data_IF_767990585614
#
_entry.id   IF_767990585614
#
_cell.length_a   1.000
_cell.length_b   1.000
_cell.length_c   1.000
_cell.angle_alpha   90.00
_cell.angle_beta   90.00
_cell.angle_gamma   90.00
#
_symmetry.space_group_name_H-M   'P 1'
#
loop_
_entity.id
_entity.type
_entity.pdbx_description
1 polymer ?
#
# COMPACT_ATOMS: atom_id res chain seq x y z
N UNK A 1 9.95 7.80 7.95
CA UNK A 1 10.99 7.16 7.02
C UNK A 1 10.72 6.07 5.44
N UNK A 2 9.53 5.47 5.55
CA UNK A 2 9.07 5.20 4.23
C UNK A 2 8.84 5.96 3.03
N UNK A 3 7.98 6.97 3.46
CA UNK A 3 7.65 8.48 2.68
C UNK A 3 8.95 8.86 2.19
N UNK A 4 10.30 8.91 2.65
CA UNK A 4 11.45 9.76 2.45
C UNK A 4 11.87 8.58 1.45
N UNK A 5 11.79 7.16 1.65
CA UNK A 5 12.48 6.10 0.58
C UNK A 5 11.34 5.89 -0.53
N UNK A 6 10.62 6.25 -0.67
CA UNK A 6 9.24 6.56 -1.55
C UNK A 6 9.90 7.45 -2.56
N UNK A 7 10.08 8.94 -2.18
CA UNK A 7 10.49 9.52 -2.40
C UNK A 7 11.84 9.62 -3.73
N UNK A 8 12.94 8.90 -2.85
CA UNK A 8 14.09 8.99 -3.17
C UNK A 8 13.99 7.82 -4.28
N UNK A 9 13.34 6.63 -4.53
CA UNK A 9 13.34 6.04 -5.74
C UNK A 9 12.15 6.21 -6.66
N UNK A 10 11.26 7.21 -6.34
CA UNK A 10 10.40 8.33 -7.06
C UNK A 10 11.66 9.42 -8.14
N UNK A 11 12.58 9.46 -7.48
CA UNK A 11 13.50 10.50 -7.92
C UNK A 11 14.48 9.71 -8.96
N UNK A 12 15.10 8.44 -8.36
CA UNK A 12 15.75 7.89 -9.14
C UNK A 12 15.26 6.86 -10.36
N UNK A 13 14.13 6.94 -10.31
CA UNK A 13 13.53 6.07 -11.56
C UNK A 13 13.37 7.36 -12.42
N UNK A 14 13.11 8.75 -12.61
CA UNK A 14 13.08 9.80 -13.43
C UNK A 14 13.92 9.70 -14.38
N UNK A 15 13.44 9.61 -15.83
CA UNK A 15 14.59 9.96 -17.30
C UNK A 15 15.61 10.70 -16.86
N UNK A 16 15.02 12.70 -16.41
CA UNK A 16 15.76 13.77 -15.93
C UNK A 16 15.24 14.19 -14.67
N UNK A 17 16.17 13.38 -13.48
CA UNK A 17 16.01 13.59 -11.98
C UNK A 17 16.54 15.38 -11.54
N UNK A 18 17.00 15.89 -12.62
CA UNK A 18 17.32 17.68 -12.05
C UNK A 18 15.79 18.34 -12.16
N UNK A 19 14.86 17.89 -13.20
CA UNK A 19 13.72 18.69 -13.59
C UNK A 19 12.73 18.15 -12.59
N UNK A 20 13.18 17.36 -11.37
CA UNK A 20 11.76 16.79 -10.53
C UNK A 20 10.99 17.96 -10.21
N UNK A 21 11.86 19.24 -9.50
CA UNK A 21 10.92 19.95 -8.87
C UNK A 21 9.71 20.93 -10.15
N UNK A 22 9.76 20.46 -10.90
CA UNK A 22 8.52 21.01 -12.21
C UNK A 22 7.45 20.26 -11.80
N UNK A 23 7.28 19.42 -11.34
CA UNK A 23 6.16 18.24 -10.86
C UNK A 23 5.18 19.35 -10.13
N UNK A 24 6.18 20.04 -9.20
CA UNK A 24 5.55 21.41 -7.95
C UNK A 24 5.66 22.32 -8.72
N UNK A 25 6.55 22.62 -8.99
CA UNK A 25 6.54 24.14 -9.18
C UNK A 25 5.46 24.84 -10.71
N UNK A 26 5.13 23.67 -11.65
CA UNK A 26 4.60 23.68 -12.84
C UNK A 26 3.70 22.75 -13.26
N UNK A 27 2.52 22.48 -12.50
CA UNK A 27 1.88 20.69 -12.04
C UNK A 27 1.33 20.71 -13.77
N UNK A 28 0.84 19.49 -13.95
CA UNK A 28 0.02 19.53 -14.82
C UNK A 28 -1.12 18.39 -14.05
N UNK A 29 -2.24 19.13 -14.09
CA UNK A 29 -3.60 19.15 -13.02
C UNK A 29 -4.09 17.51 -13.22
N UNK A 30 -4.22 17.39 -15.11
CA UNK A 30 -4.97 16.54 -15.12
C UNK A 30 -4.31 15.09 -15.18
N UNK A 31 -2.48 15.14 -14.91
CA UNK A 31 -1.80 13.96 -14.51
C UNK A 31 -1.50 13.30 -12.97
N UNK A 32 -2.21 11.79 -12.88
CA UNK A 32 -2.58 11.47 -11.67
C UNK A 32 -0.98 11.24 -11.02
N UNK A 33 0.28 11.43 -11.65
CA UNK A 33 1.75 11.67 -11.12
C UNK A 33 2.20 12.82 -10.67
N UNK A 34 1.15 13.79 -11.05
CA UNK A 34 1.37 15.46 -10.37
C UNK A 34 0.39 15.48 -9.55
N UNK A 35 -0.88 14.92 -9.47
CA UNK A 35 -1.52 14.71 -7.68
C UNK A 35 -1.12 14.06 -7.10
N UNK A 36 -0.84 12.93 -7.54
CA UNK A 36 -0.08 12.02 -6.57
C UNK A 36 1.43 12.51 -5.81
N UNK A 37 2.40 13.49 -6.71
CA UNK A 37 3.11 14.04 -5.78
C UNK A 37 2.94 15.19 -5.11
N UNK A 38 1.68 15.82 -4.76
CA UNK A 38 0.70 16.95 -4.27
C UNK A 38 0.53 15.79 -2.95
N UNK A 39 -0.17 15.10 -3.20
CA UNK A 39 -0.81 14.24 -1.98
C UNK A 39 0.22 13.47 -1.29
N UNK A 40 1.24 13.06 -1.53
CA UNK A 40 2.84 12.37 -0.82
C UNK A 40 3.46 14.09 0.01
N UNK A 41 3.72 14.84 -0.76
CA UNK A 41 4.26 16.06 -0.47
C UNK A 41 3.53 16.80 1.07
N UNK A 42 1.94 16.74 0.88
CA UNK A 42 0.99 17.36 1.95
C UNK A 42 0.47 16.44 3.11
N UNK A 43 0.91 14.97 2.81
CA UNK A 43 0.38 13.66 3.73
C UNK A 43 2.12 14.11 4.79
N UNK A 44 3.23 13.88 3.89
CA UNK A 44 4.28 14.33 5.06
C UNK A 44 4.65 15.67 5.70
N UNK A 45 4.26 16.38 5.02
CA UNK A 45 4.07 17.58 5.70
C UNK A 45 3.16 18.01 6.72
N UNK A 46 1.87 16.98 6.45
CA UNK A 46 0.86 17.81 7.73
C UNK A 46 1.35 16.16 9.13
N UNK A 47 1.82 15.13 8.33
CA UNK A 47 2.25 14.43 9.49
C UNK A 47 3.94 14.40 10.22
N UNK A 48 4.41 15.50 9.51
CA UNK A 48 5.32 15.39 10.05
C UNK A 48 5.18 16.47 10.62
N UNK A 49 4.55 17.41 11.28
CA UNK A 49 4.10 18.62 11.71
C UNK A 49 3.59 18.16 12.78
N UNK A 50 2.46 16.75 12.91
CA UNK A 50 2.01 16.03 13.81
C UNK A 50 3.20 15.57 14.86
N UNK A 51 4.10 14.76 14.13
CA UNK A 51 5.35 14.39 14.28
C UNK A 51 6.52 15.24 15.64
N UNK A 52 6.08 16.24 14.81
CA UNK A 52 7.25 17.24 14.98
C UNK A 52 6.33 18.03 16.69
N UNK A 53 5.13 17.86 16.69
CA UNK A 53 4.88 18.40 18.07
C UNK A 53 4.79 17.56 19.14
N UNK A 54 4.34 16.32 18.86
CA UNK A 54 4.83 15.00 19.67
C UNK A 54 5.72 14.81 20.25
N UNK A 55 7.11 14.69 19.19
CA UNK A 55 8.15 14.83 19.67
C UNK A 55 8.64 16.43 20.39
N UNK A 56 8.07 17.57 20.38
CA UNK A 56 8.11 18.54 21.03
C UNK A 56 7.66 18.46 22.71
N UNK A 57 6.02 17.25 22.74
CA UNK A 57 5.96 16.87 23.93
C UNK A 57 6.68 16.02 24.94
N UNK A 58 7.56 15.21 24.14
CA UNK A 58 8.46 14.24 24.60
C UNK A 58 9.27 14.97 25.24
N UNK A 59 9.95 15.73 24.43
CA UNK A 59 11.58 16.55 25.15
C UNK A 59 11.03 17.57 26.23
N UNK A 60 9.63 17.47 26.21
CA UNK A 60 9.05 18.81 27.61
C UNK A 60 9.28 20.16 27.02
N UNK A 61 9.17 20.27 25.62
CA UNK A 61 9.21 21.81 25.34
C UNK A 61 8.07 22.46 24.63
N UNK A 62 6.85 21.91 24.81
CA UNK A 62 5.64 21.55 24.69
C UNK A 62 4.70 21.25 26.05
N UNK A 63 3.72 21.67 26.22
CA UNK A 63 2.98 21.14 26.86
C UNK A 63 2.19 19.90 26.62
N UNK A 64 2.42 18.85 27.42
CA UNK A 64 1.94 17.69 26.82
C UNK A 64 0.09 17.95 27.06
N UNK A 65 -0.42 18.56 27.51
CA UNK A 65 -1.94 18.42 27.89
C UNK A 65 -2.28 19.00 26.29
N UNK A 66 -1.56 19.77 26.17
CA UNK A 66 -1.41 20.84 24.78
C UNK A 66 -1.15 19.97 23.45
N UNK A 67 -0.28 19.10 23.52
CA UNK A 67 -0.48 18.26 22.10
C UNK A 67 -1.48 17.17 22.31
N UNK A 68 -1.89 16.52 23.52
CA UNK A 68 -2.82 15.84 23.60
C UNK A 68 -4.32 16.60 23.14
N UNK A 69 -4.76 17.34 23.31
CA UNK A 69 -5.60 18.24 22.81
C UNK A 69 -5.71 18.20 21.29
N UNK A 70 -4.52 18.24 20.46
CA UNK A 70 -4.30 18.57 19.33
C UNK A 70 -4.64 17.07 18.19
N UNK A 71 -4.06 16.06 19.17
CA UNK A 71 -3.87 14.85 18.64
C UNK A 71 -5.52 14.44 17.72
N UNK A 72 -6.73 14.36 18.22
CA UNK A 72 -7.71 14.42 17.45
C UNK A 72 -7.95 15.19 16.30
N UNK A 73 -8.00 16.07 15.93
CA UNK A 73 -7.64 16.87 15.15
C UNK A 73 -6.98 16.62 14.31
N UNK A 74 -5.23 16.58 14.58
CA UNK A 74 -4.22 15.70 13.53
C UNK A 74 -4.34 14.92 12.84
N UNK A 75 -5.48 14.14 14.11
CA UNK A 75 -5.84 12.59 12.95
C UNK A 75 -6.92 12.79 11.84
N UNK A 76 -7.72 13.87 12.34
CA UNK A 76 -8.58 14.21 11.14
C UNK A 76 -7.93 14.53 10.09
N UNK A 77 -7.46 15.82 10.16
CA UNK A 77 -6.53 16.37 8.88
C UNK A 77 -5.98 15.15 7.94
N UNK A 78 -4.51 14.49 8.95
CA UNK A 78 -3.83 13.24 8.02
C UNK A 78 -4.54 12.31 7.72
N UNK A 79 -5.45 11.17 8.09
CA UNK A 79 -5.91 10.82 7.54
C UNK A 79 -6.81 10.75 5.94
N UNK A 80 -7.19 11.72 5.63
CA UNK A 80 -7.53 11.80 3.97
C UNK A 80 -6.50 11.67 3.08
N UNK A 81 -5.73 12.55 4.04
CA UNK A 81 -3.68 12.18 2.55
C UNK A 81 -3.25 11.16 3.28
N UNK A 82 -3.68 10.49 4.06
CA UNK A 82 -2.89 9.01 3.88
C UNK A 82 -3.83 8.32 3.48
N UNK A 83 -5.06 8.39 3.53
CA UNK A 83 -5.55 7.61 2.41
C UNK A 83 -5.48 7.93 1.23
N UNK A 84 -5.27 8.99 0.51
CA UNK A 84 -5.00 9.54 -0.12
C UNK A 84 -3.13 9.20 -1.06
N UNK A 85 -2.77 8.59 -0.49
CA UNK A 85 -1.08 8.02 -0.38
C UNK A 85 -1.19 6.42 -0.76
N UNK A 86 -2.37 5.93 0.00
CA UNK A 86 -2.60 4.77 0.13
C UNK A 86 -3.02 4.18 -1.63
N UNK A 87 -3.83 5.11 -2.12
CA UNK A 87 -4.75 5.24 -2.95
C UNK A 87 -4.34 5.24 -4.23
N UNK A 88 -3.92 6.78 -4.58
CA UNK A 88 -3.57 7.11 -5.91
C UNK A 88 -2.74 6.40 -6.66
N UNK A 89 -1.87 5.57 -6.02
CA UNK A 89 -1.27 4.94 -7.25
C UNK A 89 -2.05 4.02 -8.25
N UNK A 90 -3.43 3.34 -7.84
CA UNK A 90 -4.67 3.01 -8.30
C UNK A 90 -5.15 3.66 -9.58
N UNK A 91 -5.29 5.22 -9.38
CA UNK A 91 -6.11 6.04 -10.82
C UNK A 91 -4.45 6.27 -11.58
N UNK A 92 -3.18 6.58 -10.89
CA UNK A 92 -1.84 6.53 -11.79
C UNK A 92 -1.86 5.21 -12.54
N UNK A 93 -2.14 4.52 -12.09
CA UNK A 93 -1.91 2.93 -13.01
C UNK A 93 -3.17 2.97 -13.72
N UNK A 94 -4.61 3.77 -13.78
CA UNK A 94 -5.62 3.94 -14.30
C UNK A 94 -5.76 4.39 -16.13
N UNK A 95 -4.17 5.37 -15.53
CA UNK A 95 -4.43 6.25 -16.84
C UNK A 95 -3.21 5.55 -17.53
N UNK A 96 -2.74 4.50 -17.37
CA UNK A 96 -2.01 3.95 -18.74
C UNK A 96 -2.70 2.98 -19.56
N UNK A 97 -2.85 4.03 -20.66
CA UNK A 97 -3.60 3.83 -21.97
C UNK A 97 -2.51 2.86 -22.64
N UNK A 98 -3.15 1.76 -23.08
CA UNK A 98 -1.58 0.49 -23.57
C UNK A 98 -1.86 -0.84 -21.98
N UNK A 99 -2.24 -0.63 -20.77
CA UNK A 99 -1.95 -1.92 -19.98
C UNK A 99 -3.44 -1.70 -19.16
N UNK A 100 -4.38 -2.13 -19.70
CA UNK A 100 -5.73 -2.57 -19.48
C UNK A 100 -6.30 -3.26 -18.34
N UNK A 101 -5.17 -4.30 -18.31
CA UNK A 101 -5.53 -4.85 -16.81
C UNK A 101 -5.61 -4.44 -15.72
N UNK A 102 -4.67 -2.99 -15.98
CA UNK A 102 -4.22 -2.29 -14.25
C UNK A 102 -5.68 -0.96 -14.41
N UNK A 103 -6.48 -0.93 -14.78
CA UNK A 103 -7.88 -0.07 -15.62
C UNK A 103 -8.94 -0.64 -14.34
N UNK A 104 -8.89 -1.82 -13.22
CA UNK A 104 -9.72 -2.29 -12.80
C UNK A 104 -10.13 -1.01 -11.61
N UNK A 105 -11.56 -1.25 -11.50
CA UNK A 105 -12.12 -0.59 -10.46
C UNK A 105 -11.93 -0.81 -9.38
N UNK A 106 -11.63 -2.16 -8.91
CA UNK A 106 -11.24 -2.74 -7.35
C UNK A 106 -10.03 -2.39 -6.93
N UNK A 107 -8.91 -2.07 -7.98
CA UNK A 107 -7.61 -1.47 -7.87
C UNK A 107 -7.24 -0.70 -6.29
N UNK A 108 -8.09 0.06 -6.28
CA UNK A 108 -8.20 1.26 -5.02
C UNK A 108 -8.38 0.51 -4.19
N UNK A 109 -9.21 -0.38 -3.61
CA UNK A 109 -9.82 -0.95 -2.11
C UNK A 109 -8.85 -1.89 -2.43
N UNK A 110 -8.17 -2.64 -3.12
CA UNK A 110 -7.08 -3.64 -3.35
C UNK A 110 -5.71 -3.19 -2.63
N UNK A 111 -5.22 -1.76 -3.01
CA UNK A 111 -4.28 -1.08 -2.70
C UNK A 111 -4.55 -0.74 -1.32
N UNK A 112 -6.08 -0.52 -0.60
CA UNK A 112 -6.56 -0.14 1.11
C UNK A 112 -6.55 -1.55 1.73
N UNK A 113 -6.76 -2.58 0.96
CA UNK A 113 -6.41 -3.54 2.03
C UNK A 113 -5.16 -4.50 1.80
N UNK A 114 -4.76 -3.80 1.00
CA UNK A 114 -2.76 -4.13 1.48
C UNK A 114 -2.02 -3.42 1.67
N UNK A 115 -2.31 -2.15 2.23
CA UNK A 115 -1.66 -1.58 3.16
C UNK A 115 -2.57 -1.57 4.61
N UNK A 116 -3.55 -2.16 4.65
CA UNK A 116 -4.45 -2.50 6.41
C UNK A 116 -3.06 -3.94 6.54
N UNK A 117 -3.23 -4.69 5.30
CA UNK A 117 -2.09 -6.06 5.95
C UNK A 117 -1.35 -5.42 6.33
N UNK A 118 -0.47 -4.65 5.75
CA UNK A 118 1.53 -4.53 5.98
C UNK A 118 0.89 -3.73 6.97
N UNK A 119 0.26 -2.53 7.48
CA UNK A 119 0.25 -1.87 8.65
C UNK A 119 0.04 -2.36 10.02
N UNK A 120 -1.12 -3.08 9.65
CA UNK A 120 -1.30 -4.13 11.04
C UNK A 120 -0.39 -5.75 11.43
N UNK A 121 0.03 -6.25 10.15
CA UNK A 121 1.24 -7.00 10.30
C UNK A 121 2.32 -6.25 11.29
N UNK A 122 2.51 -5.16 10.86
CA UNK A 122 4.13 -4.32 11.30
C UNK A 122 3.86 -4.16 12.58
N UNK A 123 2.25 -3.42 12.98
CA UNK A 123 2.62 -3.28 14.36
C UNK A 123 1.95 -4.00 15.16
N UNK A 124 1.83 -5.67 14.55
CA UNK A 124 1.52 -6.25 15.94
C UNK A 124 2.69 -7.06 15.87
N UNK A 125 3.97 -7.18 15.34
CA UNK A 125 5.07 -7.60 14.92
C UNK A 125 5.84 -6.29 16.40
N UNK A 126 5.73 -4.86 15.54
CA UNK A 126 6.11 -4.07 17.21
C UNK A 126 5.75 -4.22 18.03
N UNK A 127 4.12 -4.71 18.79
CA UNK A 127 4.11 -5.03 19.92
C UNK A 127 4.74 -5.48 21.01
N UNK A 128 5.51 -6.81 19.88
CA UNK A 128 6.40 -8.05 20.86
C UNK A 128 7.84 -6.77 21.58
N UNK A 129 7.68 -5.16 21.34
CA UNK A 129 9.13 -4.90 21.65
C UNK A 129 8.10 -3.77 22.53
N UNK A 130 6.95 -2.84 21.75
CA UNK A 130 6.67 -1.75 22.54
C UNK A 130 5.10 -2.47 23.05
N UNK A 131 4.68 -2.09 24.53
CA UNK A 131 3.52 -2.58 24.53
C UNK A 131 2.39 -1.42 24.06
N UNK A 132 1.65 -2.16 23.49
CA UNK A 132 0.57 -1.61 22.92
C UNK A 132 -1.02 -1.18 23.66
N UNK A 133 -1.62 -0.14 23.63
CA UNK A 133 -3.35 -0.67 24.48
C UNK A 133 -3.74 -1.93 24.18
N UNK A 134 -4.22 -2.26 24.94
CA UNK A 134 -5.05 -3.57 25.21
C UNK A 134 -6.27 -3.17 23.72
N UNK A 135 -6.98 -2.39 23.55
CA UNK A 135 -7.70 -2.29 22.52
C UNK A 135 -7.42 -2.32 21.16
N UNK A 136 -5.78 -1.37 20.86
CA UNK A 136 -5.30 -1.18 20.04
C UNK A 136 -4.71 -2.97 19.67
N UNK A 137 -4.33 -3.90 20.23
CA UNK A 137 -3.96 -5.00 20.32
C UNK A 137 -5.31 -6.00 19.58
N UNK A 138 -6.27 -5.71 20.46
CA UNK A 138 -7.70 -6.36 20.18
C UNK A 138 -8.00 -6.22 18.56
N UNK A 139 -7.79 -4.85 18.20
CA UNK A 139 -8.09 -4.38 16.61
C UNK A 139 -6.98 -5.13 15.85
N UNK A 140 -5.85 -5.31 16.28
CA UNK A 140 -4.83 -5.71 15.53
C UNK A 140 -5.04 -6.90 15.09
N UNK A 141 -5.53 -7.81 16.46
CA UNK A 141 -5.46 -10.02 16.01
C UNK A 141 -6.91 -9.53 14.73
N UNK A 142 -7.55 -8.82 14.72
CA UNK A 142 -9.02 -9.24 13.97
C UNK A 142 -8.39 -8.45 12.43
N UNK A 143 -8.07 -7.11 12.51
CA UNK A 143 -8.10 -6.22 11.08
C UNK A 143 -6.57 -6.80 10.40
N UNK A 144 -5.23 -7.67 10.81
CA UNK A 144 -4.42 -8.16 10.19
C UNK A 144 -5.33 -9.41 9.25
N UNK A 145 -5.54 -10.86 10.07
CA UNK A 145 -6.07 -11.39 8.82
C UNK A 145 -7.60 -11.10 8.32
N UNK A 146 -8.16 -10.04 8.61
CA UNK A 146 -9.55 -9.43 7.58
C UNK A 146 -9.00 -9.00 6.51
N UNK A 147 -8.09 -8.20 7.24
CA UNK A 147 -7.67 -7.36 5.56
C UNK A 147 -6.84 -8.49 4.83
N UNK A 148 -5.98 -9.51 5.18
CA UNK A 148 -5.32 -10.85 4.09
C UNK A 148 -7.11 -11.32 3.44
N UNK A 149 -7.89 -11.84 4.05
CA UNK A 149 -9.22 -12.19 3.68
C UNK A 149 -9.95 -11.23 2.68
N UNK A 150 -9.92 -9.33 2.60
CA UNK A 150 -10.96 -8.85 2.11
C UNK A 150 -9.83 -8.91 0.78
N UNK A 151 -8.56 -8.84 0.71
CA UNK A 151 -7.47 -8.62 0.06
C UNK A 151 -7.47 -9.63 -1.18
N UNK A 152 -7.30 -11.14 -0.72
CA UNK A 152 -7.74 -12.73 -1.05
C UNK A 152 -8.58 -12.66 -2.10
N UNK A 153 -10.24 -12.05 -1.15
CA UNK A 153 -11.46 -12.15 -1.90
C UNK A 153 -11.52 -10.87 -3.21
N UNK A 154 -11.35 -9.62 -2.95
CA UNK A 154 -11.22 -8.83 -4.16
C UNK A 154 -10.09 -9.06 -5.11
N UNK A 155 -8.75 -10.07 -4.97
CA UNK A 155 -8.03 -10.94 -5.84
C UNK A 155 -8.38 -11.54 -7.11
N UNK A 156 -9.28 -12.31 -6.40
CA UNK A 156 -10.21 -13.12 -7.19
C UNK A 156 -12.16 -12.55 -7.49
N UNK A 157 -12.43 -11.72 -6.87
CA UNK A 157 -13.43 -11.56 -7.29
C UNK A 157 -13.19 -10.51 -8.74
N UNK A 158 -12.23 -9.82 -8.91
CA UNK A 158 -11.41 -8.94 -10.01
C UNK A 158 -11.49 -10.38 -11.47
N UNK A 159 -11.35 -11.31 -11.17
CA UNK A 159 -11.50 -12.18 -11.83
C UNK A 159 -12.60 -12.80 -12.95
N UNK A 160 -14.17 -12.34 -11.62
CA UNK A 160 -15.28 -12.85 -12.26
C UNK A 160 -15.75 -11.82 -13.52
N UNK A 161 -15.20 -10.83 -13.59
CA UNK A 161 -15.67 -10.04 -14.14
C UNK A 161 -14.69 -10.07 -15.67
N UNK A 162 -16.00 -10.36 -16.80
CA UNK A 162 -15.20 -10.46 -18.28
C UNK A 162 -13.88 -9.00 -18.50
N UNK A 163 -13.09 -9.43 -19.01
CA UNK A 163 -11.69 -8.35 -19.12
C UNK A 163 -12.29 -7.48 -20.45
N UNK A 164 -12.29 -6.41 -20.59
CA UNK A 164 -12.83 -5.36 -21.30
C UNK A 164 -11.87 -5.60 -22.82
N UNK A 165 -10.97 -5.80 -22.27
CA UNK A 165 -9.68 -6.32 -23.37
C UNK A 165 -9.03 -7.18 -23.73
N UNK A 166 -8.26 -7.99 -25.08
CA UNK A 166 -8.02 -8.63 -25.60
C UNK A 166 -6.79 -8.84 -24.44
N UNK A 167 -6.16 -7.58 -24.61
CA UNK A 167 -4.58 -6.95 -23.78
C UNK A 167 -4.56 -7.38 -22.51
N UNK A 168 -6.05 -7.17 -21.45
CA UNK A 168 -5.91 -7.09 -20.59
C UNK A 168 -6.22 -8.24 -20.11
N UNK A 169 -7.01 -9.56 -21.19
CA UNK A 169 -6.80 -10.76 -20.69
C UNK A 169 -5.55 -11.58 -20.87
N UNK A 170 -4.86 -11.16 -22.39
CA UNK A 170 -3.10 -11.40 -22.23
C UNK A 170 -2.35 -11.28 -20.86
N UNK A 171 -2.43 -10.38 -20.35
CA UNK A 171 -1.91 -10.03 -19.19
C UNK A 171 -1.98 -10.37 -18.60
N UNK A 172 -3.68 -10.68 -17.40
CA UNK A 172 -3.82 -12.12 -17.01
C UNK A 172 -3.25 -12.93 -16.99
N UNK A 173 -3.33 -13.52 -18.14
CA UNK A 173 -3.06 -15.24 -18.58
C UNK A 173 -1.48 -15.25 -18.39
N UNK A 174 -1.01 -14.18 -18.75
CA UNK A 174 0.72 -13.51 -18.59
C UNK A 174 0.81 -14.22 -17.13
N UNK A 175 0.33 -13.44 -16.38
CA UNK A 175 0.29 -13.21 -14.54
C UNK A 175 -0.15 -14.90 -14.31
N UNK A 176 -1.20 -15.05 -14.32
CA UNK A 176 -1.13 -16.44 -13.92
C UNK A 176 -1.08 -18.20 -14.45
N UNK A 177 -0.82 -17.91 -15.51
CA UNK A 177 -0.27 -19.08 -16.52
C UNK A 177 0.85 -19.08 -17.26
N UNK A 178 1.55 -17.78 -17.36
CA UNK A 178 2.63 -17.46 -18.01
C UNK A 178 3.97 -17.59 -17.73
N UNK A 179 4.84 -16.33 -17.31
CA UNK A 179 6.19 -16.17 -17.21
C UNK A 179 5.81 -15.66 -15.74
N UNK A 180 5.40 -15.01 -15.23
CA UNK A 180 4.92 -14.65 -13.78
C UNK A 180 3.70 -15.61 -12.93
N UNK A 181 3.53 -16.51 -13.40
CA UNK A 181 2.76 -17.57 -12.32
C UNK A 181 3.15 -18.28 -11.58
N UNK A 182 4.26 -18.06 -11.16
CA UNK A 182 4.87 -18.36 -9.67
C UNK A 182 5.28 -17.23 -8.57
N UNK A 183 5.37 -16.11 -9.17
CA UNK A 183 4.93 -14.85 -8.11
C UNK A 183 3.86 -14.69 -7.94
N UNK A 184 2.94 -15.08 -8.95
CA UNK A 184 1.41 -15.22 -8.60
C UNK A 184 0.36 -16.19 -7.73
N UNK A 185 0.82 -17.50 -7.99
CA UNK A 185 0.34 -18.66 -7.45
C UNK A 185 1.30 -18.93 -6.42
N UNK A 186 2.72 -18.68 -6.42
CA UNK A 186 3.75 -19.77 -4.80
C UNK A 186 3.37 -18.17 -4.00
N UNK A 187 3.87 -17.05 -3.94
CA UNK A 187 4.58 -16.57 -4.11
C UNK A 187 3.06 -15.40 -3.11
N UNK A 188 2.51 -15.11 -3.98
CA UNK A 188 1.37 -13.42 -3.75
C UNK A 188 -0.25 -14.08 -3.39
N UNK A 189 -0.50 -15.86 -4.10
CA UNK A 189 -1.15 -16.31 -3.29
C UNK A 189 -1.28 -17.24 -2.09
N UNK A 190 -0.76 -18.09 -2.28
CA UNK A 190 0.42 -19.18 -1.14
C UNK A 190 0.53 -18.14 0.19
N UNK A 191 1.77 -18.03 -0.28
CA UNK A 191 3.07 -17.02 0.56
C UNK A 191 2.17 -15.87 1.14
N UNK A 192 1.44 -15.24 0.45
CA UNK A 192 1.28 -13.69 0.68
C UNK A 192 -0.40 -13.70 1.50
N UNK A 193 -1.16 -15.43 1.61
CA UNK A 193 -2.39 -14.89 1.72
C UNK A 193 -2.86 -16.51 2.48
N UNK A 194 -2.73 -17.36 1.78
CA UNK A 194 -3.16 -18.50 2.64
C UNK A 194 -1.97 -19.03 3.28
N UNK A 195 -0.88 -18.94 3.37
CA UNK A 195 0.08 -18.89 4.61
C UNK A 195 -0.03 -18.38 5.85
N UNK A 196 -0.14 -17.38 5.86
CA UNK A 196 -0.22 -16.28 6.83
C UNK A 196 -1.76 -16.61 7.33
N UNK A 197 -2.49 -16.44 7.15
CA UNK A 197 -4.17 -16.78 7.49
C UNK A 197 -4.12 -18.09 8.26
N UNK A 198 -3.35 -19.61 7.39
CA UNK A 198 -3.70 -20.28 7.97
C UNK A 198 -2.78 -20.71 9.27
N UNK A 199 -1.27 -19.88 8.99
CA UNK A 199 -0.78 -19.67 10.53
C UNK A 199 -1.52 -18.96 11.74
N UNK A 200 -2.02 -18.04 11.28
CA UNK A 200 -3.11 -17.04 12.30
C UNK A 200 -3.93 -18.06 13.26
N UNK A 201 -5.06 -19.07 11.85
CA UNK A 201 -5.39 -20.07 12.27
C UNK A 201 -5.43 -21.21 13.47
N UNK A 202 -4.42 -21.73 12.95
CA UNK A 202 -3.86 -23.19 13.68
C UNK A 202 -2.66 -22.90 14.75
N UNK A 203 -1.93 -21.72 14.53
CA UNK A 203 -0.81 -21.14 15.75
C UNK A 203 -0.43 -19.73 15.59
N UNK A 204 -1.37 -19.23 16.71
CA UNK A 204 -0.81 -18.21 17.09
C UNK A 204 0.52 -17.89 17.45
N UNK A 205 1.82 -18.19 17.97
CA UNK A 205 3.25 -18.20 17.87
C UNK A 205 3.57 -17.90 16.48
N UNK A 206 3.49 -18.57 15.74
CA UNK A 206 3.81 -17.93 14.74
C UNK A 206 3.34 -16.25 14.14
N UNK A 207 3.08 -15.84 14.81
CA UNK A 207 2.68 -14.51 14.36
C UNK A 207 3.50 -13.35 13.17
N UNK A 208 4.96 -13.66 13.76
CA UNK A 208 6.21 -12.95 12.80
C UNK A 208 6.35 -13.72 12.49
N UNK A 209 6.98 -14.81 11.66
CA UNK A 209 5.95 -15.44 10.76
C UNK A 209 5.08 -15.35 9.16
N UNK A 210 3.44 -15.49 10.48
CA UNK A 210 3.04 -14.88 9.27
C UNK A 210 3.16 -13.34 8.70
N UNK A 211 3.47 -12.62 9.37
CA UNK A 211 3.69 -11.18 9.09
C UNK A 211 4.78 -11.35 7.30
N UNK A 212 5.70 -11.54 8.26
CA UNK A 212 7.14 -11.95 7.11
C UNK A 212 6.94 -12.51 6.12
N UNK A 213 6.01 -13.68 6.03
CA UNK A 213 5.24 -14.68 4.73
C UNK A 213 4.21 -13.31 4.06
N UNK A 214 3.54 -12.75 4.48
CA UNK A 214 2.18 -11.88 3.86
C UNK A 214 3.18 -10.62 3.34
N UNK A 215 4.50 -10.07 3.96
CA UNK A 215 5.22 -9.06 3.11
C UNK A 215 5.99 -9.88 2.21
N UNK A 216 6.48 -10.41 2.18
CA UNK A 216 7.27 -11.33 1.27
C UNK A 216 6.24 -11.61 0.30
N UNK A 217 5.21 -12.08 0.71
CA UNK A 217 3.83 -12.68 -0.65
C UNK A 217 3.45 -11.67 -1.20
N UNK A 218 3.10 -10.59 -0.57
CA UNK A 218 2.71 -9.37 -1.52
C UNK A 218 3.59 -8.79 -2.13
N UNK A 219 5.22 -8.81 -1.82
CA UNK A 219 6.01 -8.28 -3.04
C UNK A 219 5.68 -8.75 -4.01
N UNK A 220 5.72 -10.23 -3.91
CA UNK A 220 5.77 -10.91 -4.85
C UNK A 220 4.32 -11.10 -6.07
N UNK A 221 3.31 -10.87 -5.32
CA UNK A 221 2.31 -10.22 -6.37
C UNK A 221 2.18 -9.05 -6.94
N UNK A 222 2.61 -8.11 -6.40
CA UNK A 222 3.04 -6.67 -6.48
C UNK A 222 3.56 -6.88 -8.01
N UNK A 223 4.94 -7.48 -7.66
CA UNK A 223 5.96 -7.77 -8.53
C UNK A 223 4.90 -8.70 -10.50
N UNK A 224 4.38 -9.24 -9.63
CA UNK A 224 3.31 -9.55 -10.92
C UNK A 224 2.42 -8.82 -11.78
N UNK A 225 1.83 -8.47 -10.76
CA UNK A 225 0.51 -7.66 -11.35
C UNK A 225 1.62 -6.46 -12.23
N UNK A 226 2.75 -5.59 -11.34
CA UNK A 226 3.11 -4.34 -12.06
C UNK A 226 4.08 -5.14 -13.96
N UNK A 227 4.35 -6.30 -13.50
CA UNK A 227 5.12 -6.66 -14.43
C UNK A 227 4.13 -7.58 -15.64
N UNK A 228 3.32 -8.01 -15.08
CA UNK A 228 2.59 -8.92 -16.44
C UNK A 228 2.05 -7.84 -17.23
N UNK A 229 1.57 -6.91 -17.44
CA UNK A 229 1.27 -6.21 -18.37
C UNK A 229 1.93 -5.59 -19.58
N UNK A 230 3.64 -5.40 -19.13
CA UNK A 230 4.10 -4.92 -19.15
C UNK A 230 4.66 -5.59 -20.54
N UNK A 231 4.68 -6.72 -21.10
CA UNK A 231 5.27 -7.97 -21.35
C UNK A 231 4.02 -7.93 -22.77
N UNK A 232 2.89 -7.60 -22.52
CA UNK A 232 1.82 -7.52 -23.72
C UNK A 232 2.36 -6.28 -24.89
N UNK A 233 2.35 -6.55 -26.04
CA UNK A 233 2.45 -5.48 -27.02
C UNK A 233 1.61 -4.47 -26.98
N UNK A 234 1.95 -3.67 -26.76
CA UNK A 234 1.13 -2.06 -27.05
C UNK A 234 0.41 -2.45 -28.85
N UNK A 235 -0.62 -2.71 -29.21
CA UNK A 235 -1.47 -2.64 -30.65
C UNK A 235 -1.14 -1.25 -30.64
#
# INVERSE_FOLDING_TARGET
>A
VFMLITTILLIKDLSQPKRFLNILLRPQWKSWVARGAYIMVTFTAVAGLWWLLEAGAFWNILPADFVASIRPIAAWIVFPFGLGVVIYTAFLLGQAEGRDMWQSNLLPFQLLSQSAMVASGVFFVLNLFVNFPADLTALLTVLFPASIAVNLLMTFAGKLNSFPTDTAMLASREMTHGKFRNHYWWGGIALGHVIPLALMIAFAPALPVAVFATLVGLFFYEYAFVMAPQYIPNS
#
